data_IF_664549952359
#
_entry.id   IF_664549952359
#
_cell.length_a   1.000
_cell.length_b   1.000
_cell.length_c   1.000
_cell.angle_alpha   90.00
_cell.angle_beta   90.00
_cell.angle_gamma   90.00
#
_symmetry.space_group_name_H-M   'P 1'
#
loop_
_entity.id
_entity.type
_entity.pdbx_description
1 polymer ?
#
# COMPACT_ATOMS: atom_id res chain seq x y z
N UNK A 1 8.17 -15.60 -6.66
CA UNK A 1 6.51 -16.00 -6.74
C UNK A 1 6.52 -17.04 -5.46
N UNK A 2 7.17 -18.22 -5.10
CA UNK A 2 7.31 -18.68 -3.71
C UNK A 2 6.84 -17.84 -2.31
N UNK A 3 7.20 -16.32 -2.77
CA UNK A 3 7.21 -15.60 -1.27
C UNK A 3 5.80 -15.10 -0.83
N UNK A 4 5.32 -15.39 -2.00
CA UNK A 4 3.72 -15.23 -2.15
C UNK A 4 2.93 -16.80 -1.86
N UNK A 5 2.90 -17.50 -2.79
CA UNK A 5 2.47 -18.64 -2.64
C UNK A 5 2.78 -19.30 -1.81
N UNK A 6 3.77 -19.69 -0.78
CA UNK A 6 3.53 -20.40 0.41
C UNK A 6 2.77 -19.30 1.91
N UNK A 7 3.02 -17.98 1.96
CA UNK A 7 2.09 -17.45 2.78
C UNK A 7 0.33 -17.66 2.16
N UNK A 8 0.20 -17.75 0.69
CA UNK A 8 -1.41 -17.46 0.60
C UNK A 8 -1.62 -18.96 0.84
N UNK A 9 -0.60 -19.98 1.29
CA UNK A 9 -1.34 -21.70 1.02
C UNK A 9 -1.62 -21.35 3.00
N UNK A 10 -0.27 -21.24 3.36
CA UNK A 10 -0.75 -21.11 4.72
C UNK A 10 -1.85 -20.65 5.59
N UNK A 11 -1.90 -19.29 4.63
CA UNK A 11 -3.47 -18.61 4.84
C UNK A 11 -4.68 -19.17 4.21
N UNK A 12 -4.35 -19.80 3.62
CA UNK A 12 -5.61 -20.86 3.68
C UNK A 12 -6.47 -21.83 4.66
N UNK A 13 -4.77 -22.46 4.95
CA UNK A 13 -5.00 -24.05 5.78
C UNK A 13 -5.50 -23.17 7.22
N UNK A 14 -4.83 -21.78 7.69
CA UNK A 14 -5.04 -21.29 8.88
C UNK A 14 -6.82 -20.98 8.94
N UNK A 15 -7.29 -20.13 7.91
CA UNK A 15 -8.16 -19.65 7.58
C UNK A 15 -9.12 -20.96 7.23
N UNK A 16 -9.41 -21.76 6.91
CA UNK A 16 -10.06 -23.34 7.22
C UNK A 16 -10.15 -23.94 8.36
N UNK A 17 -8.89 -24.04 9.34
CA UNK A 17 -8.40 -24.93 10.50
C UNK A 17 -9.72 -23.30 11.67
N UNK A 18 -9.63 -22.46 11.47
CA UNK A 18 -10.52 -21.58 12.08
C UNK A 18 -12.33 -21.94 12.02
N UNK A 19 -12.58 -21.94 10.53
CA UNK A 19 -13.86 -22.11 10.16
C UNK A 19 -14.16 -23.80 10.32
N UNK A 20 -13.36 -24.62 10.55
CA UNK A 20 -13.48 -26.11 11.18
C UNK A 20 -13.86 -26.09 12.52
N UNK A 21 -12.84 -25.23 13.06
CA UNK A 21 -13.09 -25.10 15.02
C UNK A 21 -14.19 -24.75 15.31
N UNK A 22 -14.79 -24.19 14.73
CA UNK A 22 -16.12 -22.63 15.12
C UNK A 22 -17.42 -24.19 14.16
N UNK A 23 -17.24 -24.46 13.70
CA UNK A 23 -18.11 -25.21 12.51
C UNK A 23 -18.48 -23.92 11.95
N UNK A 24 -18.95 -24.51 10.53
CA UNK A 24 -19.39 -23.44 9.90
C UNK A 24 -21.10 -23.05 9.88
N UNK A 25 -21.94 -23.95 10.57
CA UNK A 25 -23.15 -23.64 11.25
C UNK A 25 -23.11 -22.34 12.32
N UNK A 26 -22.01 -22.26 12.81
CA UNK A 26 -22.08 -21.12 14.25
C UNK A 26 -20.72 -20.01 14.01
N UNK A 27 -20.40 -20.32 12.62
CA UNK A 27 -19.74 -18.62 11.98
C UNK A 27 -19.96 -17.32 13.11
N UNK A 28 -20.83 -17.31 12.89
CA UNK A 28 -22.03 -15.99 12.87
C UNK A 28 -21.59 -15.82 14.58
N UNK A 29 -21.69 -16.71 15.30
CA UNK A 29 -21.93 -16.54 16.55
C UNK A 29 -20.42 -15.78 17.05
N UNK A 30 -19.39 -15.78 16.54
CA UNK A 30 -18.22 -14.71 16.74
C UNK A 30 -17.82 -13.64 16.51
N UNK A 31 -19.30 -13.53 15.62
CA UNK A 31 -19.10 -11.92 15.18
C UNK A 31 -18.87 -10.55 16.16
N UNK A 32 -19.45 -10.94 17.56
CA UNK A 32 -19.45 -10.43 18.62
C UNK A 32 -18.21 -10.33 19.49
N UNK A 33 -17.46 -11.29 19.48
CA UNK A 33 -16.04 -12.04 20.49
C UNK A 33 -15.03 -11.04 20.03
N UNK A 34 -14.50 -10.44 20.97
CA UNK A 34 -13.19 -9.64 20.98
C UNK A 34 -12.13 -10.05 20.09
N UNK A 35 -11.95 -11.47 19.73
CA UNK A 35 -10.85 -12.25 19.48
C UNK A 35 -12.00 -13.24 18.58
N UNK A 36 -11.96 -13.73 17.24
CA UNK A 36 -12.73 -14.72 16.94
C UNK A 36 -11.79 -16.25 17.06
N UNK A 37 -10.55 -15.76 16.63
CA UNK A 37 -9.61 -16.80 16.45
C UNK A 37 -8.99 -17.30 17.86
N UNK A 38 -8.85 -16.96 18.82
CA UNK A 38 -8.57 -16.66 20.20
C UNK A 38 -9.85 -18.01 20.81
N UNK A 39 -11.24 -17.36 20.90
CA UNK A 39 -12.35 -18.14 21.51
C UNK A 39 -12.88 -19.00 20.26
N UNK A 40 -12.47 -19.20 18.57
CA UNK A 40 -12.36 -20.63 18.17
C UNK A 40 -11.39 -21.96 18.77
N UNK A 41 -10.16 -21.29 19.03
CA UNK A 41 -9.31 -22.19 19.36
C UNK A 41 -9.18 -22.48 21.18
N UNK A 42 -9.55 -22.03 21.16
CA UNK A 42 -9.80 -21.80 23.01
C UNK A 42 -9.66 -23.70 23.19
N UNK A 43 -11.24 -23.96 22.72
CA UNK A 43 -11.76 -25.67 23.27
C UNK A 43 -10.27 -26.53 22.95
N UNK A 44 -9.67 -26.25 22.04
CA UNK A 44 -8.70 -27.22 21.64
C UNK A 44 -7.32 -27.30 21.86
N UNK A 45 -6.69 -25.66 22.56
CA UNK A 45 -5.71 -25.46 23.09
C UNK A 45 -5.58 -25.40 24.23
N UNK A 46 -6.47 -25.22 24.95
CA UNK A 46 -6.82 -24.64 26.26
C UNK A 46 -6.20 -23.50 26.71
N UNK A 47 -5.99 -22.63 28.03
CA UNK A 47 -5.95 -21.29 28.37
C UNK A 47 -4.26 -20.83 27.97
N UNK A 48 -3.46 -22.03 27.88
CA UNK A 48 -2.21 -21.60 28.35
C UNK A 48 -1.39 -21.37 26.34
N UNK A 49 -1.96 -22.59 25.45
CA UNK A 49 -2.27 -22.19 23.59
C UNK A 49 -2.80 -21.35 23.80
N UNK A 50 -3.92 -21.04 24.02
CA UNK A 50 -4.31 -19.60 23.73
C UNK A 50 -3.65 -18.49 23.95
N UNK A 51 -3.10 -18.45 25.45
CA UNK A 51 -2.57 -17.22 25.29
C UNK A 51 -1.13 -17.36 24.93
N UNK A 52 0.03 -18.44 24.26
CA UNK A 52 0.44 -18.52 23.33
C UNK A 52 0.33 -17.75 21.82
N UNK A 53 -0.84 -18.18 21.43
CA UNK A 53 -1.65 -17.65 20.21
C UNK A 53 -1.72 -16.43 20.41
N UNK A 54 -2.52 -15.80 21.30
CA UNK A 54 -2.66 -14.76 21.43
C UNK A 54 -1.41 -13.10 21.18
N UNK A 55 0.10 -14.32 22.20
CA UNK A 55 1.08 -13.14 22.21
C UNK A 55 1.58 -13.07 20.58
N UNK A 56 1.48 -14.89 19.73
CA UNK A 56 2.02 -14.75 18.61
C UNK A 56 1.77 -13.76 17.66
N UNK A 57 0.32 -13.67 17.71
CA UNK A 57 -0.94 -12.79 17.31
C UNK A 57 -0.53 -11.41 17.21
N UNK A 58 -0.37 -11.00 18.18
CA UNK A 58 0.04 -9.81 18.92
C UNK A 58 1.25 -8.87 18.25
N UNK A 59 2.21 -10.11 18.19
CA UNK A 59 3.44 -9.82 17.43
C UNK A 59 3.39 -10.09 16.48
N UNK A 60 3.01 -10.38 15.35
CA UNK A 60 2.49 -10.67 13.93
C UNK A 60 2.06 -9.82 13.62
N UNK A 61 0.99 -8.67 14.16
CA UNK A 61 0.25 -7.51 13.73
C UNK A 61 1.51 -6.32 14.12
N UNK A 62 2.00 -6.47 15.37
CA UNK A 62 3.34 -5.61 15.57
C UNK A 62 4.30 -5.45 14.40
N UNK A 63 4.53 -6.58 14.21
CA UNK A 63 5.46 -6.52 12.65
C UNK A 63 5.10 -5.98 11.24
N UNK A 64 3.58 -6.41 11.43
CA UNK A 64 2.78 -6.25 10.14
C UNK A 64 2.70 -4.53 9.70
N UNK A 65 2.90 -4.37 10.84
CA UNK A 65 2.57 -2.26 10.92
C UNK A 65 4.67 -1.40 10.81
N UNK A 66 5.43 -2.59 11.38
CA UNK A 66 6.58 -1.93 11.19
C UNK A 66 6.99 -1.70 9.91
N UNK A 67 6.39 -2.51 8.59
CA UNK A 67 7.25 -2.88 7.43
C UNK A 67 6.58 -1.77 6.89
N UNK A 68 4.96 -1.37 6.65
CA UNK A 68 4.60 -0.64 6.22
C UNK A 68 5.25 1.02 6.28
N UNK A 69 5.19 1.04 7.70
CA UNK A 69 5.43 2.49 8.31
C UNK A 69 6.96 2.88 8.45
N UNK A 70 7.89 1.98 7.97
CA UNK A 70 9.04 2.04 7.59
C UNK A 70 9.44 2.46 5.86
N UNK A 71 8.54 1.88 5.68
CA UNK A 71 8.53 2.28 3.88
C UNK A 71 7.63 3.73 3.40
N UNK A 72 6.35 3.72 4.21
CA UNK A 72 6.18 4.93 4.41
C UNK A 72 6.91 6.86 4.86
N UNK A 73 7.54 6.38 5.47
CA UNK A 73 9.04 6.94 5.94
C UNK A 73 9.55 7.37 4.82
N UNK A 74 10.49 6.38 4.11
CA UNK A 74 11.21 6.41 3.19
C UNK A 74 10.55 6.94 1.83
N UNK A 75 9.41 7.00 1.31
CA UNK A 75 8.11 7.70 0.70
C UNK A 75 8.40 9.01 1.32
N UNK A 76 7.93 9.75 2.12
CA UNK A 76 7.91 10.84 2.77
C UNK A 76 9.22 12.03 2.56
N UNK A 77 10.07 10.65 2.90
CA UNK A 77 11.76 11.45 3.02
C UNK A 77 11.98 11.55 1.54
N UNK A 78 11.72 10.61 0.60
CA UNK A 78 11.72 10.37 -0.83
C UNK A 78 11.29 11.55 -1.23
N UNK A 79 9.70 12.16 -1.03
CA UNK A 79 8.77 13.53 -1.73
C UNK A 79 9.64 14.84 -0.81
N UNK A 80 10.05 14.54 0.06
CA UNK A 80 10.69 15.85 0.30
C UNK A 80 12.62 16.19 -0.09
N UNK A 81 13.32 15.25 -0.17
CA UNK A 81 14.68 15.12 -1.14
C UNK A 81 14.06 15.83 -2.32
N UNK A 82 12.95 14.67 -3.65
CA UNK A 82 12.66 15.49 -4.51
C UNK A 82 12.11 17.02 -4.45
N UNK A 83 12.07 17.61 -3.52
CA UNK A 83 11.13 19.02 -3.30
C UNK A 83 9.03 18.64 -3.91
N UNK A 84 9.04 17.63 -3.72
CA UNK A 84 7.43 17.53 -4.12
C UNK A 84 7.02 17.94 -2.63
N UNK A 85 7.43 17.45 -1.82
CA UNK A 85 7.08 17.66 -0.08
C UNK A 85 8.25 19.34 0.22
N UNK A 86 8.17 20.34 -0.14
CA UNK A 86 8.64 21.68 0.27
C UNK A 86 9.38 21.46 1.68
N UNK A 87 9.97 20.45 2.79
CA UNK A 87 10.20 20.85 4.04
C UNK A 87 11.83 20.44 4.16
N UNK A 88 12.59 20.80 4.71
CA UNK A 88 13.90 21.09 5.14
C UNK A 88 13.98 20.02 6.18
N UNK A 89 12.89 20.23 6.98
CA UNK A 89 13.12 19.20 8.37
C UNK A 89 13.08 17.50 7.84
N UNK A 90 11.96 17.61 6.91
CA UNK A 90 11.65 15.61 6.18
C UNK A 90 12.75 15.12 5.49
N UNK A 91 13.44 16.24 4.57
CA UNK A 91 15.21 15.31 3.75
C UNK A 91 16.27 15.18 4.79
N UNK A 92 16.27 15.70 5.99
CA UNK A 92 17.56 15.55 6.95
C UNK A 92 17.57 14.10 7.22
N UNK A 93 18.76 12.98 7.16
CA UNK A 93 18.87 11.91 7.56
C UNK A 93 19.40 11.87 8.83
N UNK A 94 19.48 10.64 9.44
CA UNK A 94 19.97 10.68 10.64
C UNK A 94 21.70 10.59 10.50
N UNK A 95 22.31 11.85 11.38
CA UNK A 95 23.66 11.91 10.81
C UNK A 95 24.48 9.84 11.06
N UNK A 96 24.06 10.14 12.58
CA UNK A 96 24.70 8.04 12.84
C UNK A 96 23.98 6.78 12.33
N UNK A 97 22.50 7.05 11.65
CA UNK A 97 22.26 5.80 11.21
C UNK A 97 21.78 5.46 9.86
N UNK A 98 21.68 6.93 9.00
CA UNK A 98 21.60 7.08 7.93
C UNK A 98 19.84 6.85 7.36
N UNK A 99 18.96 7.04 8.65
CA UNK A 99 18.03 6.78 8.39
C UNK A 99 17.00 8.14 8.02
N UNK A 100 15.91 7.87 7.77
CA UNK A 100 15.07 9.56 7.51
C UNK A 100 14.13 9.61 8.78
N UNK A 101 14.60 9.94 9.79
CA UNK A 101 13.88 9.78 11.54
C UNK A 101 12.78 10.61 11.66
N UNK A 102 13.24 11.76 10.80
CA UNK A 102 11.71 13.21 11.35
C UNK A 102 10.68 12.36 10.03
N UNK A 103 10.89 12.09 8.71
CA UNK A 103 10.03 11.46 8.00
C UNK A 103 9.30 10.55 8.89
N UNK A 104 9.71 9.19 9.69
CA UNK A 104 9.25 8.55 10.50
C UNK A 104 8.88 8.81 11.76
N UNK A 105 9.36 10.22 12.30
CA UNK A 105 8.10 10.54 13.33
C UNK A 105 6.67 11.35 12.69
N UNK A 106 7.01 12.14 11.67
CA UNK A 106 6.05 12.14 10.80
C UNK A 106 4.99 11.59 10.88
N UNK A 107 5.43 10.29 10.33
CA UNK A 107 4.42 9.14 10.41
C UNK A 107 3.61 8.74 11.07
N UNK A 108 4.29 8.46 11.94
CA UNK A 108 4.08 7.47 13.47
C UNK A 108 2.96 8.85 14.07
N UNK A 109 3.26 10.09 14.45
CA UNK A 109 2.26 11.07 14.78
C UNK A 109 1.19 11.16 14.16
N UNK A 110 1.12 11.45 12.27
CA UNK A 110 -0.08 11.41 11.80
C UNK A 110 -0.80 9.81 11.69
N UNK A 111 -0.16 8.89 11.90
CA UNK A 111 -0.66 7.81 11.93
C UNK A 111 -1.50 7.22 13.37
N UNK A 112 -1.01 7.42 14.42
CA UNK A 112 -1.18 7.74 15.90
C UNK A 112 -2.47 8.35 15.70
N UNK A 113 -2.47 9.67 15.44
CA UNK A 113 -3.58 10.69 15.39
C UNK A 113 -5.12 9.61 14.69
N UNK A 114 -4.52 9.50 13.24
CA UNK A 114 -5.24 9.13 12.39
C UNK A 114 -6.21 7.50 12.86
N UNK A 115 -5.26 7.12 13.97
CA UNK A 115 -5.86 5.50 14.53
C UNK A 115 -6.81 6.35 15.19
N UNK A 116 -6.39 6.65 16.56
CA UNK A 116 -6.91 7.17 18.08
C UNK A 116 -7.98 8.28 17.30
N UNK A 117 -8.25 8.95 16.62
CA UNK A 117 -9.76 9.99 15.99
C UNK A 117 -10.69 8.30 15.30
N UNK A 118 -9.99 7.38 14.55
CA UNK A 118 -11.20 6.82 13.61
C UNK A 118 -12.04 5.63 14.92
N UNK A 119 -11.21 5.13 15.66
CA UNK A 119 -11.06 4.34 16.75
C UNK A 119 -12.25 4.75 18.02
N UNK A 120 -11.89 6.49 17.71
CA UNK A 120 -12.98 7.01 19.43
C UNK A 120 -14.09 7.35 18.57
N UNK A 121 -13.81 7.98 16.86
CA UNK A 121 -15.44 7.76 16.45
C UNK A 121 -16.28 6.76 16.20
N UNK A 122 -15.55 5.33 16.05
CA UNK A 122 -16.38 3.76 15.86
C UNK A 122 -16.99 3.45 17.48
N UNK A 123 -16.17 3.92 18.13
CA UNK A 123 -16.50 3.48 19.51
C UNK A 123 -17.97 4.61 19.99
N UNK A 124 -17.79 5.33 19.76
CA UNK A 124 -18.73 6.96 19.76
C UNK A 124 -19.92 6.73 19.41
N UNK A 125 -19.90 5.82 17.62
CA UNK A 125 -21.08 5.70 16.72
C UNK A 125 -21.78 4.20 16.94
N UNK A 126 -20.88 3.73 17.02
CA UNK A 126 -21.66 2.18 17.34
C UNK A 126 -21.22 1.36 18.43
N UNK A 127 -20.50 1.90 19.67
CA UNK A 127 -20.52 1.40 21.07
C UNK A 127 -19.17 0.50 21.25
N UNK A 128 -19.01 -0.50 22.38
CA UNK A 128 -17.96 -0.76 22.76
C UNK A 128 -16.94 -1.71 21.45
N UNK A 129 -17.80 -2.62 21.39
CA UNK A 129 -17.59 -4.09 20.44
C UNK A 129 -17.84 -3.69 19.07
N UNK A 130 -18.75 -3.40 19.11
CA UNK A 130 -18.93 -2.92 17.35
C UNK A 130 -17.86 -1.81 17.05
N UNK A 131 -17.56 -0.73 17.85
CA UNK A 131 -16.65 0.16 17.51
C UNK A 131 -15.65 -0.08 17.50
N UNK A 132 -14.93 -1.28 17.84
CA UNK A 132 -13.33 -2.14 17.93
C UNK A 132 -13.31 -2.62 16.75
N UNK A 133 -14.33 -3.28 16.49
CA UNK A 133 -14.04 -4.14 15.49
C UNK A 133 -14.58 -3.45 13.74
N UNK A 134 -15.39 -2.51 13.63
CA UNK A 134 -15.69 -1.31 12.62
C UNK A 134 -14.36 -0.58 12.11
N UNK A 135 -13.74 -0.14 13.16
CA UNK A 135 -12.71 0.35 12.98
C UNK A 135 -11.82 -0.08 12.55
N UNK A 136 -10.72 -1.23 12.89
CA UNK A 136 -9.91 -2.60 12.29
C UNK A 136 -10.49 -2.57 10.30
N UNK A 137 -11.78 -3.11 10.66
CA UNK A 137 -12.14 -3.14 8.97
C UNK A 137 -12.26 -1.79 7.99
N UNK A 138 -12.48 -1.21 9.07
CA UNK A 138 -13.16 0.43 8.24
C UNK A 138 -11.44 0.91 7.37
N UNK A 139 -10.31 0.82 8.68
CA UNK A 139 -8.84 1.40 8.00
C UNK A 139 -8.79 0.49 7.36
N UNK A 140 -8.79 -1.11 7.42
CA UNK A 140 -8.11 -2.18 6.58
C UNK A 140 -9.09 -2.13 5.28
N UNK A 141 -10.19 -1.19 5.14
CA UNK A 141 -10.51 -1.23 3.73
C UNK A 141 -10.14 -0.26 3.03
N UNK A 142 -10.30 0.57 3.93
CA UNK A 142 -9.64 2.51 3.28
C UNK A 142 -8.27 1.96 2.73
N UNK A 143 -7.62 1.16 3.86
CA UNK A 143 -5.92 0.76 3.32
C UNK A 143 -5.93 0.05 1.75
N UNK A 144 -6.94 -0.90 1.51
CA UNK A 144 -6.98 -1.94 0.46
C UNK A 144 -7.47 -0.99 -1.26
N UNK A 145 -8.63 0.17 -0.89
CA UNK A 145 -9.01 1.43 -1.32
C UNK A 145 -7.61 1.72 -2.25
N UNK A 146 -6.87 2.35 -1.12
CA UNK A 146 -5.67 3.26 -1.33
C UNK A 146 -4.91 2.32 -2.10
N UNK A 147 -3.93 0.95 -1.99
CA UNK A 147 -3.67 -0.09 -2.38
C UNK A 147 -3.77 -0.53 -3.71
N UNK A 148 -4.67 -0.34 -3.97
CA UNK A 148 -6.05 -0.79 -5.69
C UNK A 148 -5.11 0.55 -6.70
N UNK A 149 -5.37 1.30 -6.00
CA UNK A 149 -5.11 2.77 -6.52
C UNK A 149 -3.89 2.60 -6.76
N UNK A 150 -3.13 2.79 -5.86
CA UNK A 150 -1.25 2.37 -5.69
C UNK A 150 -0.61 1.40 -6.52
N UNK A 151 -1.49 0.25 -7.23
CA UNK A 151 -1.04 -0.62 -8.26
C UNK A 151 -1.73 -0.01 -9.67
N UNK A 152 -2.94 0.39 -9.22
CA UNK A 152 -3.40 1.03 -10.77
C UNK A 152 -2.90 1.85 -11.10
N UNK A 153 -2.50 2.43 -10.78
CA UNK A 153 -1.62 4.22 -11.38
C UNK A 153 -0.02 3.67 -12.30
N UNK A 154 0.69 3.19 -11.43
CA UNK A 154 1.75 2.30 -12.22
C UNK A 154 1.26 1.82 -13.37
N UNK A 155 0.76 0.67 -13.40
CA UNK A 155 0.08 -0.40 -14.71
C UNK A 155 -0.03 0.36 -15.57
N UNK A 156 -1.24 1.53 -15.52
CA UNK A 156 -1.73 2.11 -16.68
C UNK A 156 -0.73 2.95 -17.14
N UNK A 157 0.08 3.83 -16.43
CA UNK A 157 1.36 4.80 -16.65
C UNK A 157 1.97 4.09 -17.25
N UNK A 158 2.61 2.54 -17.42
CA UNK A 158 3.96 2.02 -17.96
C UNK A 158 3.39 2.18 -19.37
N UNK A 159 2.18 2.08 -20.20
CA UNK A 159 2.47 1.80 -21.61
C UNK A 159 2.76 3.27 -22.15
N UNK A 160 2.17 4.57 -21.34
CA UNK A 160 2.53 5.57 -21.36
C UNK A 160 4.05 5.97 -21.62
N UNK A 161 4.51 5.96 -20.17
CA UNK A 161 6.08 5.83 -19.94
C UNK A 161 6.69 5.17 -21.65
N UNK A 162 6.76 3.75 -21.59
CA UNK A 162 7.33 2.93 -22.73
C UNK A 162 7.37 3.88 -24.13
N UNK A 163 5.74 4.50 -24.40
CA UNK A 163 5.36 5.02 -25.18
C UNK A 163 6.47 6.73 -25.31
N UNK A 164 6.55 7.46 -24.10
CA UNK A 164 7.64 8.26 -23.93
C UNK A 164 8.85 7.82 -24.27
N UNK A 165 9.43 6.94 -24.03
CA UNK A 165 11.15 6.51 -24.05
C UNK A 165 11.16 5.51 -24.70
N UNK A 166 10.11 5.30 -26.08
CA UNK A 166 10.47 4.69 -27.48
C UNK A 166 10.92 3.11 -26.86
N UNK A 167 10.36 2.65 -26.06
CA UNK A 167 11.10 1.46 -25.55
C UNK A 167 10.06 0.42 -26.18
N UNK A 168 11.16 -0.72 -27.18
CA UNK A 168 10.46 -1.51 -27.86
C UNK A 168 10.24 -2.95 -27.18
N UNK A 169 9.03 -3.54 -27.25
CA UNK A 169 8.82 -4.54 -26.80
C UNK A 169 9.14 -5.61 -28.11
N UNK A 170 10.28 -6.53 -27.73
CA UNK A 170 10.76 -7.42 -29.09
C UNK A 170 10.67 -8.63 -28.88
N UNK A 171 10.65 -9.38 -27.20
CA UNK A 171 10.31 -10.85 -27.05
C UNK A 171 8.82 -10.97 -25.94
N UNK A 172 8.30 -12.53 -26.16
CA UNK A 172 7.17 -12.35 -25.90
C UNK A 172 7.27 -12.21 -24.07
N UNK A 173 8.43 -12.39 -23.34
CA UNK A 173 8.39 -12.61 -22.05
C UNK A 173 7.88 -11.23 -21.79
N UNK A 174 8.76 -9.77 -22.09
CA UNK A 174 8.47 -8.38 -21.95
C UNK A 174 6.69 -8.12 -22.33
N UNK A 175 6.38 -8.76 -23.64
CA UNK A 175 5.06 -8.60 -23.95
C UNK A 175 3.87 -9.30 -22.66
N UNK A 176 4.18 -9.98 -21.97
CA UNK A 176 4.06 -10.78 -21.08
C UNK A 176 3.64 -9.73 -19.80
N UNK A 177 4.96 -9.42 -19.37
CA UNK A 177 5.37 -8.26 -18.24
C UNK A 177 4.58 -6.97 -18.76
N UNK A 178 4.78 -6.34 -19.67
CA UNK A 178 4.69 -5.34 -19.59
C UNK A 178 3.23 -4.75 -20.61
N UNK A 179 2.27 -5.60 -20.60
CA UNK A 179 0.80 -5.61 -21.24
C UNK A 179 0.09 -6.27 -20.69
N UNK A 180 0.50 -7.54 -20.60
CA UNK A 180 -0.63 -9.03 -20.72
C UNK A 180 -0.72 -8.47 -19.15
N UNK A 181 0.22 -9.28 -17.95
CA UNK A 181 0.27 -9.00 -16.55
C UNK A 181 -0.41 -7.86 -15.62
N UNK A 182 -0.14 -6.43 -16.43
CA UNK A 182 -0.71 -5.04 -15.69
C UNK A 182 -2.22 -5.07 -16.17
N UNK A 183 -2.43 -5.49 -17.58
CA UNK A 183 -4.00 -5.44 -17.88
C UNK A 183 -4.62 -6.21 -17.20
N UNK A 184 -4.36 -7.57 -16.85
CA UNK A 184 -4.75 -8.68 -16.36
C UNK A 184 -5.03 -8.20 -14.72
N UNK A 185 -3.86 -7.48 -14.36
CA UNK A 185 -3.72 -7.68 -12.52
C UNK A 185 -4.66 -6.44 -12.65
N UNK A 186 -5.03 -5.26 -13.52
CA UNK A 186 -5.73 -3.79 -13.44
C UNK A 186 -7.44 -4.47 -13.61
N UNK A 187 -7.90 -5.61 -14.52
CA UNK A 187 -8.94 -6.42 -14.65
C UNK A 187 -9.57 -7.01 -13.27
N UNK A 188 -8.60 -7.34 -12.54
CA UNK A 188 -8.40 -8.12 -11.51
C UNK A 188 -8.96 -7.38 -10.47
N UNK A 189 -7.94 -6.05 -10.44
CA UNK A 189 -8.13 -5.01 -8.92
C UNK A 189 -9.46 -4.21 -9.10
N UNK A 190 -9.63 -3.89 -10.63
CA UNK A 190 -11.16 -3.31 -10.79
C UNK A 190 -12.57 -4.03 -10.68
N UNK A 191 -12.41 -5.21 -10.86
CA UNK A 191 -13.54 -6.17 -10.30
C UNK A 191 -13.24 -6.43 -8.90
N UNK A 192 -12.23 -6.75 -8.20
CA UNK A 192 -12.44 -6.79 -6.91
C UNK A 192 -12.46 -5.35 -6.13
N UNK A 193 -12.47 -4.26 -6.74
CA UNK A 193 -12.91 -3.23 -5.88
C UNK A 193 -14.36 -2.88 -6.16
N UNK A 194 -14.66 -3.41 -7.37
CA UNK A 194 -16.58 -3.37 -7.69
C UNK A 194 -16.75 -3.89 -6.84
N UNK A 195 -17.03 -5.28 -6.38
CA UNK A 195 -17.12 -6.32 -5.74
C UNK A 195 -17.30 -5.75 -4.39
N UNK A 196 -16.29 -5.68 -3.46
CA UNK A 196 -15.75 -5.09 -2.52
C UNK A 196 -16.52 -3.82 -2.27
N UNK A 197 -16.93 -3.27 -2.76
CA UNK A 197 -17.66 -1.57 -2.72
C UNK A 197 -19.04 -1.31 -3.06
N UNK A 198 -19.63 -2.16 -3.68
CA UNK A 198 -21.39 -2.09 -4.98
C UNK A 198 -22.28 -1.93 -3.68
N UNK A 199 -21.66 -2.46 -2.25
CA UNK A 199 -22.68 -2.89 -1.71
C UNK A 199 -22.77 -2.12 -0.09
N UNK A 200 -21.52 -1.09 0.02
CA UNK A 200 -21.36 -0.95 1.06
C UNK A 200 -22.23 -0.27 2.44
N UNK A 201 -22.22 -0.55 3.27
CA UNK A 201 -23.02 0.04 4.69
C UNK A 201 -22.04 0.71 5.58
N UNK A 202 -23.34 1.60 6.08
CA UNK A 202 -22.56 2.25 6.96
C UNK A 202 -21.59 1.34 8.16
N UNK A 203 -20.36 1.47 8.58
CA UNK A 203 -19.04 2.82 8.32
C UNK A 203 -18.17 2.76 7.12
N UNK A 204 -18.56 1.87 6.51
CA UNK A 204 -17.30 1.26 5.08
C UNK A 204 -17.59 2.76 4.14
N UNK A 205 -19.06 2.68 4.02
CA UNK A 205 -19.33 4.05 2.59
C UNK A 205 -18.72 5.36 3.21
N UNK A 206 -19.40 5.35 4.57
CA UNK A 206 -18.23 7.02 5.07
C UNK A 206 -16.53 6.67 4.36
N UNK A 207 -16.09 5.75 5.18
CA UNK A 207 -14.57 5.66 4.33
C UNK A 207 -14.49 5.70 3.27
N UNK A 208 -15.24 5.07 2.32
CA UNK A 208 -15.10 5.10 0.85
C UNK A 208 -14.86 6.68 0.03
N UNK A 209 -16.28 7.48 0.71
CA UNK A 209 -16.32 8.62 0.52
C UNK A 209 -15.27 9.40 1.30
N UNK A 210 -14.48 9.37 2.40
CA UNK A 210 -13.26 9.97 2.57
C UNK A 210 -11.89 9.67 1.45
N UNK A 211 -11.69 8.23 1.40
CA UNK A 211 -10.66 7.76 0.08
C UNK A 211 -11.18 8.61 -0.80
N UNK A 212 -12.08 9.16 -1.95
CA UNK A 212 -12.63 9.69 -2.66
C UNK A 212 -12.54 10.73 -2.82
N UNK A 213 -12.35 11.81 -1.62
CA UNK A 213 -12.31 13.35 -1.62
C UNK A 213 -11.01 13.51 -1.56
N UNK A 214 -9.97 12.70 -0.93
CA UNK A 214 -8.60 12.44 -0.51
C UNK A 214 -8.10 12.47 -1.90
N UNK A 215 -8.42 11.18 -2.68
CA UNK A 215 -7.72 11.31 -4.12
C UNK A 215 -7.95 12.49 -5.33
N UNK A 216 -9.36 13.39 -4.93
CA UNK A 216 -9.60 14.50 -5.43
C UNK A 216 -8.69 14.95 -4.88
N UNK A 217 -8.40 15.71 -3.84
CA UNK A 217 -7.32 16.49 -3.17
C UNK A 217 -6.14 16.16 -4.21
N UNK A 218 -5.69 15.31 -3.54
CA UNK A 218 -4.46 14.76 -4.31
C UNK A 218 -4.24 15.40 -5.31
N UNK A 219 -5.19 14.86 -6.28
CA UNK A 219 -4.99 15.00 -8.07
C UNK A 219 -4.77 16.95 -8.50
N UNK A 220 -5.58 16.89 -7.51
CA UNK A 220 -5.90 18.38 -7.54
C UNK A 220 -4.47 19.40 -6.93
N UNK A 221 -3.61 18.68 -6.19
CA UNK A 221 -2.31 18.91 -5.19
C UNK A 221 -1.56 19.69 -6.36
N UNK A 222 -1.16 17.88 -6.71
CA UNK A 222 -0.49 17.68 -7.64
C UNK A 222 -0.99 18.80 -9.11
N UNK A 223 -1.82 18.63 -9.80
CA UNK A 223 -2.58 19.55 -11.20
C UNK A 223 -2.21 20.98 -10.61
N UNK A 224 -2.06 21.51 -9.54
CA UNK A 224 -1.70 22.75 -8.95
C UNK A 224 -0.37 22.78 -9.18
N UNK A 225 0.74 22.17 -8.74
CA UNK A 225 2.01 22.26 -8.44
C UNK A 225 2.94 22.23 -10.20
N UNK A 226 1.85 21.44 -11.07
CA UNK A 226 1.95 21.10 -12.12
C UNK A 226 1.71 22.65 -12.98
N UNK A 227 1.14 22.89 -12.62
CA UNK A 227 0.50 24.39 -13.35
C UNK A 227 1.78 25.61 -12.58
N UNK A 228 2.19 25.07 -11.82
CA UNK A 228 3.74 26.14 -11.25
C UNK A 228 5.02 25.88 -11.43
N UNK A 229 4.83 24.94 -12.14
CA UNK A 229 6.27 24.35 -12.22
C UNK A 229 7.31 23.67 -11.53
N UNK A 230 6.25 23.43 -10.00
CA UNK A 230 6.95 23.36 -8.78
C UNK A 230 6.63 21.84 -8.78
N UNK A 231 6.45 20.38 -9.36
CA UNK A 231 6.20 19.61 -9.22
C UNK A 231 7.79 18.78 -8.34
N UNK A 232 8.39 19.39 -8.68
CA UNK A 232 9.91 18.65 -7.97
C UNK A 232 10.90 18.39 -8.93
N UNK A 233 11.86 17.52 -8.18
CA UNK A 233 12.63 17.36 -8.95
C UNK A 233 12.46 15.29 -9.11
N UNK A 234 12.44 14.68 -10.50
CA UNK A 234 12.54 13.46 -10.79
C UNK A 234 13.81 12.68 -10.89
N UNK A 235 14.71 12.01 -9.73
CA UNK A 235 15.68 11.33 -10.23
C UNK A 235 15.73 10.34 -11.23
N UNK A 236 14.86 9.83 -11.72
CA UNK A 236 14.37 8.89 -13.19
C UNK A 236 14.44 9.67 -13.90
N UNK A 237 13.79 10.88 -14.38
CA UNK A 237 14.35 11.69 -14.99
C UNK A 237 15.68 12.22 -15.88
N UNK A 238 16.17 12.91 -14.42
CA UNK A 238 17.42 13.11 -14.50
C UNK A 238 18.45 12.31 -14.94
N UNK A 239 18.32 10.89 -13.95
CA UNK A 239 19.27 9.91 -14.30
C UNK A 239 18.93 9.18 -16.36
N UNK A 240 17.77 9.23 -16.10
CA UNK A 240 17.60 8.85 -17.99
C UNK A 240 17.73 9.68 -18.61
N UNK A 241 17.86 10.98 -18.71
CA UNK A 241 18.15 12.24 -19.53
C UNK A 241 20.46 11.95 -19.53
N UNK A 242 20.52 11.65 -18.52
CA UNK A 242 22.00 11.74 -18.20
C UNK A 242 21.82 10.30 -19.00
N UNK A 243 21.71 9.64 -19.19
CA UNK A 243 21.88 8.27 -19.79
C UNK A 243 21.66 8.23 -21.27
N UNK A 244 20.69 8.90 -21.96
CA UNK A 244 20.25 9.24 -22.96
C UNK A 244 21.37 10.20 -23.77
N UNK A 245 21.94 11.21 -22.50
CA UNK A 245 23.16 12.31 -23.71
C UNK A 245 24.14 11.62 -23.54
N UNK A 246 24.69 10.42 -22.66
CA UNK A 246 25.92 9.50 -22.60
C UNK A 246 25.74 8.45 -24.28
N UNK A 247 24.55 7.93 -24.05
CA UNK A 247 24.09 7.68 -25.44
C UNK A 247 24.60 8.28 -26.70
N UNK A 248 23.74 9.21 -26.93
CA UNK A 248 24.13 10.36 -28.34
C UNK A 248 25.44 11.20 -28.36
N UNK A 249 26.57 11.31 -27.38
CA UNK A 249 27.39 11.50 -27.28
C UNK A 249 28.50 10.20 -27.60
N UNK A 250 28.34 9.16 -27.24
CA UNK A 250 29.07 8.43 -28.28
C UNK A 250 28.65 7.35 -29.42
N UNK A 251 27.15 7.64 -30.09
CA UNK A 251 26.57 7.53 -31.38
C UNK A 251 27.54 8.94 -32.08
N UNK A 252 27.71 10.43 -31.87
CA UNK A 252 28.53 11.31 -32.42
C UNK A 252 29.49 10.71 -32.65
N UNK A 253 30.52 10.31 -31.45
CA UNK A 253 31.81 9.66 -31.91
C UNK A 253 32.13 8.91 -32.77
N UNK A 254 31.17 8.15 -32.48
CA UNK A 254 31.25 7.00 -33.80
C UNK A 254 31.19 7.40 -35.33
N UNK A 255 30.45 7.67 -35.66
CA UNK A 255 29.84 8.89 -36.55
C UNK A 255 31.21 9.42 -37.02
N UNK A 256 31.73 10.28 -36.46
CA UNK A 256 33.09 11.16 -36.68
C UNK A 256 34.53 10.61 -37.01
N UNK A 257 34.13 8.97 -36.07
CA UNK A 257 35.55 8.12 -36.99
C UNK A 257 35.44 7.62 -37.96
N UNK A 258 33.71 6.98 -38.46
CA UNK A 258 33.25 6.52 -39.66
C UNK A 258 34.21 7.45 -40.79
N UNK A 259 33.45 8.45 -40.75
CA UNK A 259 33.99 9.91 -41.71
C UNK A 259 35.12 10.33 -41.72
N UNK A 260 36.01 9.67 -41.09
CA UNK A 260 37.95 10.35 -41.02
C UNK A 260 38.62 8.93 -41.40
#
# INVERSE_FOLDING_TARGET
MLGVIVPTLVGIVAVYSEVVAINPANAASLASDWNPAVVAYLPYLGLAGALVYLVVALLGQAFGAFVPGMGSARLIYSMARDKFLDSEWLRRVHPKYGTPANAGLLNLAVGTVATLVVELLMFQLYGYHQGVFNSVFLAGSMVVAYWFLHHMIPDVSLAFIYRRFKVKITNPRNFFVSVVAPAVGLAIFAYSFYEGYSSLTEPYLGGFIFFAITCVAGALYVWWRARRNDLGESVVSTKVNDELLRNLTREAAETQRETK
#
